data_IF_616548646526
#
_entry.id   IF_616548646526
#
_cell.length_a   1.000
_cell.length_b   1.000
_cell.length_c   1.000
_cell.angle_alpha   90.00
_cell.angle_beta   90.00
_cell.angle_gamma   90.00
#
_symmetry.space_group_name_H-M   'P 1'
#
loop_
_entity.id
_entity.type
_entity.pdbx_description
1 polymer ?
#
# COMPACT_ATOMS: atom_id res chain seq x y z
N UNK A 1 -9.03 -2.17 0.64
CA UNK A 1 -9.27 -0.71 0.11
C UNK A 1 -10.06 -0.34 0.30
N UNK A 2 -11.05 -0.63 0.68
CA UNK A 2 -12.12 0.33 1.47
C UNK A 2 -11.82 1.95 2.12
N UNK A 3 -11.37 1.17 3.29
CA UNK A 3 -10.66 2.10 4.29
C UNK A 3 -9.62 3.01 3.43
N UNK A 4 -9.12 2.77 2.85
CA UNK A 4 -8.25 3.62 2.15
C UNK A 4 -8.17 4.93 1.00
N UNK A 5 -9.67 4.24 0.39
CA UNK A 5 -10.30 4.35 -0.75
C UNK A 5 -11.15 5.89 -0.17
N UNK A 6 -12.09 5.70 1.16
CA UNK A 6 -12.58 6.67 2.01
C UNK A 6 -11.54 7.49 2.57
N UNK A 7 -10.52 6.97 2.87
CA UNK A 7 -9.74 8.48 3.53
C UNK A 7 -8.61 8.67 2.58
N UNK A 8 -8.68 8.75 1.60
CA UNK A 8 -8.02 8.95 0.66
C UNK A 8 -7.34 10.66 0.46
N UNK A 9 -8.26 11.56 0.46
CA UNK A 9 -8.16 12.44 0.59
C UNK A 9 -7.20 12.93 1.62
N UNK A 10 -7.17 12.56 3.00
CA UNK A 10 -6.22 12.79 4.37
C UNK A 10 -5.04 12.55 4.09
N UNK A 11 -4.51 11.65 2.78
CA UNK A 11 -2.77 11.11 2.63
C UNK A 11 -2.51 12.31 1.50
N UNK A 12 -3.47 12.61 0.26
CA UNK A 12 -3.44 13.98 -0.31
C UNK A 12 -2.94 15.27 -0.06
N UNK A 13 -4.18 15.32 0.79
CA UNK A 13 -3.60 16.54 1.90
C UNK A 13 -2.48 16.80 2.77
N UNK A 14 -1.51 15.89 2.76
CA UNK A 14 -0.10 15.68 3.11
C UNK A 14 1.14 15.29 2.15
N UNK A 15 0.49 15.32 0.87
CA UNK A 15 1.35 15.62 0.09
C UNK A 15 2.14 13.99 -0.11
N UNK A 16 0.82 12.61 -0.13
CA UNK A 16 1.47 11.39 -0.02
C UNK A 16 0.45 10.86 -1.38
N UNK A 17 0.52 10.20 -1.61
CA UNK A 17 -0.06 9.13 -2.84
C UNK A 17 -0.26 7.65 -2.63
N UNK A 18 -1.30 7.34 -2.46
CA UNK A 18 -1.60 5.67 -2.38
C UNK A 18 -1.03 4.93 -3.40
N UNK A 19 -0.32 3.68 -3.58
CA UNK A 19 -0.27 3.02 -4.66
C UNK A 19 -0.47 1.48 -4.16
N UNK A 20 -1.51 1.19 -4.94
CA UNK A 20 -2.04 -0.37 -4.30
C UNK A 20 -1.28 -1.47 -5.24
N UNK A 21 -0.64 -2.10 -4.67
CA UNK A 21 -0.05 -3.06 -5.40
C UNK A 21 -0.51 -4.50 -5.60
N UNK A 22 -0.24 -5.34 -6.74
CA UNK A 22 -1.25 -6.53 -6.46
C UNK A 22 -1.09 -7.70 -7.65
N UNK A 23 -1.34 -9.12 -7.69
CA UNK A 23 -0.75 -10.11 -8.66
C UNK A 23 -1.54 -10.43 -9.96
N UNK A 24 -2.60 -9.28 -9.84
CA UNK A 24 -3.71 -9.22 -11.09
C UNK A 24 -2.96 -8.84 -12.14
N UNK A 25 -3.65 -8.83 -13.34
CA UNK A 25 -2.86 -8.36 -15.08
C UNK A 25 -3.72 -6.95 -14.79
N UNK A 26 -2.80 -6.56 -15.47
CA UNK A 26 -3.65 -5.01 -15.82
C UNK A 26 -5.22 -4.46 -16.51
N UNK A 27 -5.30 -5.83 -17.29
CA UNK A 27 -7.10 -5.53 -17.46
C UNK A 27 -7.91 -5.99 -16.25
N UNK A 28 -7.76 -6.83 -15.42
CA UNK A 28 -8.13 -7.07 -13.84
C UNK A 28 -7.77 -5.81 -13.11
N UNK A 29 -6.89 -5.30 -12.98
CA UNK A 29 -6.83 -4.23 -12.18
C UNK A 29 -8.12 -2.80 -12.68
N UNK A 30 -8.02 -2.52 -13.92
CA UNK A 30 -8.66 -1.82 -14.50
C UNK A 30 -10.11 -1.66 -13.94
N UNK A 31 -10.55 -2.99 -14.45
CA UNK A 31 -12.02 -3.41 -14.13
C UNK A 31 -12.16 -3.73 -13.05
N UNK A 32 -11.41 -3.76 -11.75
CA UNK A 32 -11.69 -3.20 -10.60
C UNK A 32 -11.65 -2.38 -9.80
N UNK A 33 -10.32 -1.09 -10.30
CA UNK A 33 -10.67 0.15 -10.03
C UNK A 33 -11.92 1.10 -10.72
N UNK A 34 -12.05 0.81 -12.00
CA UNK A 34 -13.44 1.28 -12.49
C UNK A 34 -15.09 1.09 -11.51
N UNK A 35 -15.07 -0.62 -11.27
CA UNK A 35 -16.38 -1.40 -10.69
C UNK A 35 -16.23 -0.65 -9.12
N UNK A 36 -15.12 -0.44 -8.31
CA UNK A 36 -14.68 0.26 -7.10
C UNK A 36 -14.89 1.40 -6.98
N UNK A 37 -14.42 2.48 -8.05
CA UNK A 37 -14.28 3.92 -8.20
C UNK A 37 -13.13 4.03 -7.00
N UNK A 38 -12.15 3.43 -7.46
CA UNK A 38 -10.98 3.17 -6.60
C UNK A 38 -10.07 4.73 -6.84
N UNK A 39 -10.00 5.33 -5.88
CA UNK A 39 -9.36 6.75 -6.26
C UNK A 39 -7.98 7.11 -6.26
N UNK A 40 -6.86 5.92 -6.00
CA UNK A 40 -5.75 6.28 -6.19
C UNK A 40 -4.77 4.74 -7.19
N UNK A 41 -3.66 5.05 -7.39
CA UNK A 41 -2.87 4.73 -8.55
C UNK A 41 -2.86 3.18 -8.09
N UNK A 42 -3.26 1.88 -9.17
CA UNK A 42 -3.76 0.42 -8.95
C UNK A 42 -1.93 0.00 -9.79
N UNK A 43 -0.89 -0.73 -8.74
CA UNK A 43 0.13 -1.23 -10.10
C UNK A 43 -0.38 -2.64 -10.14
N UNK A 44 -0.64 -2.99 -11.59
CA UNK A 44 -0.48 -4.45 -11.42
C UNK A 44 1.37 -5.10 -11.60
N UNK A 45 1.29 -6.58 -10.59
CA UNK A 45 2.50 -6.82 -10.54
C UNK A 45 2.90 -8.67 -11.08
N UNK A 46 1.63 -9.21 -11.91
CA UNK A 46 1.46 -10.13 -12.40
C UNK A 46 2.74 -11.15 -11.96
N UNK A 47 4.22 -10.90 -12.08
CA UNK A 47 5.51 -11.45 -12.18
C UNK A 47 6.27 -11.34 -11.14
N UNK A 48 4.96 -10.90 -10.02
CA UNK A 48 5.69 -10.59 -8.18
C UNK A 48 7.10 -9.57 -8.55
N UNK A 49 7.26 -8.91 -9.26
CA UNK A 49 8.69 -8.59 -9.03
C UNK A 49 8.87 -7.49 -8.21
N UNK A 50 7.41 -6.50 -7.92
CA UNK A 50 7.51 -5.74 -7.03
C UNK A 50 7.19 -6.54 -5.50
N UNK A 51 6.35 -7.12 -5.31
CA UNK A 51 6.47 -8.22 -4.30
C UNK A 51 7.73 -8.81 -3.59
N UNK A 52 8.74 -9.50 -4.73
CA UNK A 52 9.86 -10.19 -4.59
C UNK A 52 10.92 -8.73 -4.31
N UNK A 53 11.04 -7.63 -4.77
CA UNK A 53 11.90 -7.10 -4.30
C UNK A 53 11.31 -5.96 -3.06
N UNK A 54 10.58 -6.12 -2.37
CA UNK A 54 9.55 -5.39 -0.63
C UNK A 54 9.89 -6.69 -0.48
N UNK A 55 10.29 -7.76 -0.55
CA UNK A 55 10.55 -8.87 0.39
C UNK A 55 9.18 -9.14 0.92
N UNK A 56 7.99 -9.22 0.14
CA UNK A 56 7.07 -9.69 0.87
C UNK A 56 6.58 -10.81 0.93
N UNK A 57 6.56 -11.40 2.34
CA UNK A 57 6.41 -12.75 2.72
C UNK A 57 5.46 -13.83 2.16
N UNK A 58 6.35 -14.55 2.14
CA UNK A 58 5.27 -15.72 1.12
C UNK A 58 4.59 -16.84 2.22
N UNK A 59 3.75 -17.25 2.88
CA UNK A 59 3.59 -17.95 3.60
C UNK A 59 2.22 -19.15 3.31
N UNK A 60 3.18 -20.25 2.84
CA UNK A 60 2.10 -21.56 2.34
C UNK A 60 1.07 -22.16 3.18
N UNK A 61 1.12 -22.26 4.42
CA UNK A 61 -0.02 -22.71 5.80
C UNK A 61 -0.79 -21.25 5.27
N UNK A 62 -0.71 -20.51 4.90
CA UNK A 62 -1.88 -19.49 4.58
C UNK A 62 -2.08 -19.14 3.25
N UNK A 63 -1.77 -19.91 2.57
CA UNK A 63 -1.83 -20.01 0.88
C UNK A 63 -1.70 -18.33 0.25
N UNK A 64 -0.73 -17.85 0.49
CA UNK A 64 -0.44 -17.21 -0.73
C UNK A 64 0.85 -15.80 0.17
N UNK A 65 0.80 -14.48 -0.40
CA UNK A 65 1.37 -13.40 -0.09
C UNK A 65 1.24 -12.64 1.55
N UNK A 66 1.76 -12.33 2.50
CA UNK A 66 1.03 -11.88 3.56
C UNK A 66 1.27 -10.54 3.01
N UNK A 67 0.24 -9.27 3.72
CA UNK A 67 -0.24 -8.30 3.30
C UNK A 67 0.81 -7.47 3.76
N UNK A 68 1.61 -6.08 3.43
CA UNK A 68 2.80 -5.57 3.04
C UNK A 68 2.08 -4.05 2.72
N UNK A 69 2.40 -3.11 4.15
CA UNK A 69 1.72 -1.95 4.02
C UNK A 69 3.36 -1.06 4.22
N UNK A 70 4.03 -0.27 3.61
CA UNK A 70 5.21 1.01 3.39
C UNK A 70 4.78 2.10 3.17
N UNK A 71 5.69 3.03 3.72
CA UNK A 71 5.68 4.24 3.32
C UNK A 71 7.47 4.47 2.94
N UNK A 72 7.36 5.26 1.86
CA UNK A 72 8.26 5.17 1.00
C UNK A 72 8.71 6.95 0.53
N UNK A 73 9.84 7.58 1.58
CA UNK A 73 10.10 9.01 1.15
C UNK A 73 10.41 9.44 -0.20
N UNK A 74 10.53 11.06 -0.22
CA UNK A 74 10.91 11.01 -1.72
C UNK A 74 11.90 11.19 -2.29
N UNK A 75 13.09 10.75 -0.99
CA UNK A 75 14.50 10.43 -1.36
C UNK A 75 14.34 8.89 -1.80
N UNK A 76 13.33 8.08 -2.05
CA UNK A 76 13.45 6.95 -2.36
C UNK A 76 13.83 5.51 -0.72
N UNK A 77 13.77 6.14 0.10
CA UNK A 77 14.46 5.39 1.74
C UNK A 77 12.42 5.18 2.35
N UNK A 78 12.22 3.93 2.68
CA UNK A 78 11.25 3.33 3.41
C UNK A 78 11.59 3.92 4.66
N UNK A 79 10.57 4.31 5.52
CA UNK A 79 10.16 4.92 6.63
C UNK A 79 9.39 4.66 7.53
N UNK A 80 8.53 3.14 7.36
CA UNK A 80 7.69 2.85 8.01
C UNK A 80 7.42 1.22 6.75
N UNK A 81 7.31 0.07 7.59
CA UNK A 81 6.85 -1.05 6.78
C UNK A 81 6.41 -1.93 8.16
N UNK A 82 4.89 -2.71 7.95
CA UNK A 82 4.47 -3.70 8.25
C UNK A 82 4.44 -4.61 7.38
N UNK A 83 5.15 -6.00 8.25
CA UNK A 83 4.82 -7.41 7.43
C UNK A 83 3.75 -7.57 8.41
N UNK A 84 2.71 -8.06 7.59
CA UNK A 84 1.51 -8.94 8.00
C UNK A 84 1.47 -10.07 8.46
N UNK A 85 1.21 -10.39 9.94
CA UNK A 85 1.55 -12.06 10.38
C UNK A 85 0.41 -12.64 10.30
N UNK A 86 -0.68 -11.87 9.85
CA UNK A 86 -2.33 -12.43 9.76
C UNK A 86 -2.69 -11.88 7.89
N UNK A 87 -3.56 -12.18 7.43
CA UNK A 87 -4.50 -11.81 6.32
C UNK A 87 -4.69 -10.21 7.05
N UNK A 88 -5.50 -10.13 8.21
CA UNK A 88 -5.70 -8.69 8.22
C UNK A 88 -5.24 -8.11 9.49
N UNK A 89 -4.18 -8.51 9.54
CA UNK A 89 -2.97 -7.82 10.38
C UNK A 89 -2.35 -6.63 9.72
N UNK A 90 -3.67 -5.64 9.26
CA UNK A 90 -3.03 -4.25 8.37
C UNK A 90 -3.11 -3.18 9.32
N UNK A 91 -1.96 -2.10 9.26
CA UNK A 91 -2.04 -1.49 10.31
C UNK A 91 -3.65 0.06 9.97
N UNK A 92 -3.79 0.14 11.20
CA UNK A 92 -4.55 1.39 11.02
C UNK A 92 -4.08 2.97 9.99
N UNK A 93 -5.53 3.29 9.79
CA UNK A 93 -4.95 4.43 8.63
C UNK A 93 -4.30 5.51 9.26
N UNK A 94 -4.58 5.73 10.64
CA UNK A 94 -4.36 6.60 11.35
C UNK A 94 -2.78 6.82 11.64
N UNK A 95 -2.05 5.38 12.00
CA UNK A 95 -0.92 5.02 12.61
C UNK A 95 0.23 5.42 10.87
N UNK A 96 -0.79 5.29 9.84
CA UNK A 96 -0.17 6.05 8.47
C UNK A 96 0.18 7.45 8.12
N UNK A 97 -0.67 8.20 8.79
CA UNK A 97 -0.96 9.61 8.72
C UNK A 97 -0.09 10.14 9.96
N UNK A 98 0.12 9.25 10.65
CA UNK A 98 0.79 9.49 12.23
C UNK A 98 2.62 9.73 11.10
N UNK A 99 2.54 8.60 10.88
CA UNK A 99 4.51 9.15 10.16
C UNK A 99 4.28 9.66 9.37
N UNK A 100 3.15 9.89 8.04
CA UNK A 100 3.38 11.05 7.49
C UNK A 100 3.68 12.19 7.61
N UNK A 101 3.16 12.73 8.73
CA UNK A 101 2.80 14.36 9.81
C UNK A 101 4.45 14.44 10.43
N UNK A 102 4.95 13.12 10.87
CA UNK A 102 6.28 13.14 11.40
C UNK A 102 7.41 13.23 10.24
N UNK A 103 7.13 12.69 9.25
CA UNK A 103 7.99 13.04 8.40
C UNK A 103 8.15 14.39 7.57
N UNK A 104 6.75 14.82 7.11
CA UNK A 104 6.48 16.30 6.99
C UNK A 104 7.13 17.47 8.00
N UNK A 105 7.08 16.96 9.20
CA UNK A 105 7.46 18.16 10.14
C UNK A 105 9.25 17.59 10.51
N UNK A 106 9.68 16.74 10.02
CA UNK A 106 11.32 16.45 10.17
C UNK A 106 11.88 16.88 9.24
N UNK A 107 11.41 17.22 8.01
CA UNK A 107 11.94 18.08 6.60
C UNK A 107 11.91 19.77 6.25
N UNK A 108 10.54 20.38 7.17
CA UNK A 108 11.20 21.65 7.76
C UNK A 108 12.67 21.90 8.19
#
# INVERSE_FOLDING_TARGET
>A
MARLRDDHEKFTGRGAAILAVGPNTDTAFQQYWRNETIPFIGIPDPEHRVAVLYRQQVNLFKLGRMPLMCIVDKNGRIRFAHYGASMSDIPETETLLSVIDELNASSN
#
